data_IF_555863453837
#
_entry.id   IF_555863453837
#
_cell.length_a   1.000
_cell.length_b   1.000
_cell.length_c   1.000
_cell.angle_alpha   90.00
_cell.angle_beta   90.00
_cell.angle_gamma   90.00
#
_symmetry.space_group_name_H-M   'P 1'
#
loop_
_entity.id
_entity.type
_entity.pdbx_description
1 polymer ?
#
# COMPACT_ATOMS: atom_id res chain seq x y z
N UNK A 1 -50.86 37.93 11.59
CA UNK A 1 -50.26 36.69 11.52
C UNK A 1 -49.10 37.27 10.51
N UNK A 2 -47.67 36.75 11.01
CA UNK A 2 -46.51 36.46 10.18
C UNK A 2 -46.45 35.49 9.66
N UNK A 3 -46.26 35.51 8.34
CA UNK A 3 -46.11 34.37 7.22
C UNK A 3 -44.50 34.26 7.47
N UNK A 4 -43.92 33.03 7.79
CA UNK A 4 -42.51 32.73 7.87
C UNK A 4 -42.48 31.52 6.61
N UNK A 5 -41.43 32.25 5.54
CA UNK A 5 -41.20 31.39 4.36
C UNK A 5 -40.01 30.93 4.62
N UNK A 6 -39.74 29.62 4.48
CA UNK A 6 -38.82 28.80 4.52
C UNK A 6 -38.24 28.69 3.62
N UNK A 7 -37.15 28.78 3.09
CA UNK A 7 -36.17 28.87 1.80
C UNK A 7 -35.77 27.53 1.43
N UNK A 8 -35.78 26.61 1.30
CA UNK A 8 -35.20 24.68 0.59
C UNK A 8 -34.06 25.15 -0.21
N UNK A 9 -32.79 25.20 0.50
CA UNK A 9 -31.39 25.27 -0.23
C UNK A 9 -31.25 23.99 -0.61
N UNK A 10 -31.67 23.64 -2.23
CA UNK A 10 -31.10 22.03 -2.87
C UNK A 10 -29.70 22.25 -2.74
N UNK A 11 -29.19 21.29 -1.84
CA UNK A 11 -27.95 21.17 -2.27
C UNK A 11 -27.96 19.86 -3.38
N UNK A 12 -27.19 20.80 -4.73
CA UNK A 12 -26.73 19.55 -5.52
C UNK A 12 -25.69 18.85 -5.43
N UNK A 13 -25.88 17.70 -5.50
CA UNK A 13 -25.09 16.52 -5.18
C UNK A 13 -24.00 16.54 -6.52
N UNK A 14 -22.73 16.94 -6.59
CA UNK A 14 -21.79 16.56 -7.42
C UNK A 14 -21.55 15.46 -7.45
N UNK A 15 -21.99 14.22 -8.56
CA UNK A 15 -21.50 13.26 -8.80
C UNK A 15 -20.69 13.23 -9.15
N UNK A 16 -19.21 13.00 -8.42
CA UNK A 16 -17.83 12.65 -9.47
C UNK A 16 -17.64 12.15 -10.00
N UNK A 17 -17.55 11.74 -10.98
CA UNK A 17 -17.49 10.51 -11.81
C UNK A 17 -16.05 10.05 -11.21
N UNK A 18 -16.33 8.87 -10.75
CA UNK A 18 -15.23 7.94 -10.44
C UNK A 18 -14.53 7.71 -11.43
N UNK A 19 -12.73 7.73 -11.66
CA UNK A 19 -12.15 7.93 -12.37
C UNK A 19 -11.44 5.90 -12.13
N UNK A 20 -11.78 5.25 -13.70
CA UNK A 20 -11.10 4.24 -14.09
C UNK A 20 -9.84 3.38 -13.79
N UNK A 21 -9.85 2.27 -13.01
CA UNK A 21 -8.40 2.15 -12.91
C UNK A 21 -7.80 1.89 -14.39
N UNK A 22 -6.15 2.33 -14.28
CA UNK A 22 -5.53 2.26 -15.33
C UNK A 22 -4.51 1.35 -15.58
N UNK A 23 -4.10 0.81 -15.79
CA UNK A 23 -3.02 -0.48 -16.38
C UNK A 23 -1.93 -0.21 -16.93
N UNK A 24 -0.31 -0.46 -16.36
CA UNK A 24 0.53 0.05 -16.81
C UNK A 24 1.50 -1.74 -17.34
N UNK A 25 2.32 -1.49 -18.27
CA UNK A 25 3.09 -2.67 -18.78
C UNK A 25 4.41 -1.81 -18.58
N UNK A 26 4.67 -0.73 -18.61
CA UNK A 26 5.97 0.15 -18.40
C UNK A 26 5.89 0.69 -16.99
N UNK A 27 7.39 0.39 -16.07
CA UNK A 27 7.24 0.78 -14.47
C UNK A 27 7.90 2.28 -14.77
N UNK A 28 8.70 3.04 -15.66
CA UNK A 28 8.78 4.37 -15.46
C UNK A 28 7.74 5.12 -15.94
N UNK A 29 6.74 4.18 -16.77
CA UNK A 29 5.55 5.55 -16.91
C UNK A 29 4.58 5.16 -15.66
N UNK A 30 3.98 4.20 -15.09
CA UNK A 30 3.63 4.00 -13.78
C UNK A 30 4.27 5.07 -12.71
N UNK A 31 5.77 4.57 -12.28
CA UNK A 31 6.00 5.53 -11.30
C UNK A 31 6.10 7.22 -11.55
N UNK A 32 6.13 7.49 -13.03
CA UNK A 32 6.09 8.74 -12.76
C UNK A 32 4.16 9.33 -12.43
N UNK A 33 3.50 8.68 -12.18
CA UNK A 33 1.78 8.87 -11.76
C UNK A 33 1.86 8.92 -10.00
N UNK A 34 3.37 8.50 -9.36
CA UNK A 34 3.45 8.28 -8.17
C UNK A 34 3.85 9.45 -7.79
N UNK A 35 3.27 9.99 -6.41
CA UNK A 35 3.98 11.36 -5.96
C UNK A 35 5.40 11.03 -4.78
N UNK A 36 5.05 9.82 -4.03
CA UNK A 36 5.80 8.94 -3.26
C UNK A 36 5.32 8.03 -3.13
N UNK A 37 6.46 7.18 -3.31
CA UNK A 37 6.37 5.13 -3.26
C UNK A 37 7.62 5.16 -2.66
N UNK A 38 6.85 3.77 -2.61
CA UNK A 38 8.05 2.80 -1.63
C UNK A 38 8.02 1.51 -2.34
N UNK A 39 9.54 0.70 -2.42
CA UNK A 39 9.57 -0.40 -3.54
C UNK A 39 10.45 -1.21 -2.68
N UNK A 40 9.12 -2.40 -2.58
CA UNK A 40 9.66 -4.00 -1.49
C UNK A 40 10.41 -4.48 -2.68
N UNK A 41 11.61 -4.29 -2.55
CA UNK A 41 12.68 -5.36 -3.33
C UNK A 41 13.34 -6.78 -2.53
N UNK A 42 12.59 -7.08 -2.02
CA UNK A 42 12.93 -8.16 -0.45
C UNK A 42 13.97 -8.30 -0.66
N UNK A 43 14.96 -7.59 -0.68
CA UNK A 43 16.35 -7.51 -0.25
C UNK A 43 17.03 -7.55 1.18
N UNK A 44 18.28 -8.13 1.45
CA UNK A 44 18.92 -8.16 2.92
C UNK A 44 19.11 -6.81 3.70
N UNK A 45 19.39 -5.50 2.35
CA UNK A 45 19.10 -3.91 2.85
C UNK A 45 18.12 -3.91 3.61
N UNK A 46 16.73 -4.48 3.54
CA UNK A 46 15.61 -4.28 3.18
C UNK A 46 15.01 -5.19 4.93
N UNK A 47 15.71 -5.60 5.10
CA UNK A 47 16.05 -6.10 6.43
C UNK A 47 15.35 -8.04 5.72
N UNK A 48 15.42 -8.31 5.03
CA UNK A 48 15.28 -9.95 4.70
C UNK A 48 16.14 -11.11 5.28
N UNK A 49 15.94 -12.29 4.78
CA UNK A 49 17.23 -12.98 5.18
C UNK A 49 18.13 -13.33 3.80
N UNK A 50 18.86 -13.26 4.00
CA UNK A 50 20.30 -13.25 2.65
C UNK A 50 20.09 -14.65 2.17
N UNK A 51 19.35 -15.65 2.48
CA UNK A 51 19.44 -16.93 2.09
C UNK A 51 17.92 -17.60 2.14
N UNK A 52 17.78 -18.64 1.03
CA UNK A 52 16.41 -19.31 0.84
C UNK A 52 15.56 -19.09 2.21
N UNK A 53 14.54 -18.90 2.08
CA UNK A 53 13.78 -18.80 3.72
C UNK A 53 12.45 -18.59 3.37
N UNK A 54 11.65 -19.46 4.54
CA UNK A 54 10.23 -19.42 4.66
C UNK A 54 10.05 -18.88 5.69
N UNK A 55 8.43 -18.22 5.29
CA UNK A 55 8.48 -16.53 6.35
C UNK A 55 6.36 -16.96 6.60
N UNK A 56 6.36 -16.77 8.03
CA UNK A 56 4.87 -16.40 8.26
C UNK A 56 4.17 -15.51 7.43
N UNK A 57 2.76 -15.37 7.57
CA UNK A 57 2.37 -13.84 6.79
C UNK A 57 2.88 -13.14 7.69
N UNK A 58 2.40 -12.90 8.94
CA UNK A 58 2.83 -11.98 9.42
C UNK A 58 4.17 -11.90 9.83
N UNK A 59 5.60 -12.77 9.73
CA UNK A 59 6.72 -12.08 9.67
C UNK A 59 7.39 -11.59 8.10
N UNK A 60 6.53 -11.92 7.00
CA UNK A 60 6.95 -11.89 5.73
C UNK A 60 6.38 -9.98 5.67
N UNK A 61 4.90 -9.94 6.35
CA UNK A 61 4.24 -8.38 5.94
C UNK A 61 4.75 -7.69 7.64
N UNK A 62 5.79 -7.95 7.98
CA UNK A 62 6.58 -7.24 9.43
C UNK A 62 7.96 -6.57 8.68
N UNK A 63 8.62 -7.19 7.59
CA UNK A 63 9.86 -6.96 7.73
C UNK A 63 9.85 -5.63 7.08
N UNK A 64 8.94 -5.03 5.92
CA UNK A 64 9.10 -3.63 5.68
C UNK A 64 7.90 -2.96 6.85
N UNK A 65 6.24 -3.48 6.63
CA UNK A 65 5.94 -3.17 7.77
C UNK A 65 4.47 -2.22 6.89
N UNK A 66 4.81 -2.17 5.18
CA UNK A 66 4.15 -1.31 4.81
C UNK A 66 2.67 -1.96 4.00
N UNK A 67 2.95 -2.98 3.76
CA UNK A 67 2.69 -4.33 2.59
C UNK A 67 1.51 -5.47 3.81
N UNK A 68 0.83 -6.11 3.68
CA UNK A 68 0.08 -6.96 4.37
C UNK A 68 -0.06 -8.18 3.43
N UNK A 69 1.04 -9.11 3.17
CA UNK A 69 1.31 -10.29 2.95
C UNK A 69 0.23 -11.48 3.42
N UNK A 70 -0.93 -12.55 2.63
CA UNK A 70 -1.25 -13.76 2.79
C UNK A 70 -1.38 -14.79 2.18
N UNK A 71 -0.73 -15.66 2.24
CA UNK A 71 -0.42 -16.89 1.59
C UNK A 71 -1.75 -17.57 1.74
N UNK A 72 -2.48 -17.82 0.24
CA UNK A 72 -3.92 -18.39 0.17
C UNK A 72 -3.48 -19.89 -0.46
N UNK A 73 -2.81 -20.10 -1.19
CA UNK A 73 -2.81 -21.90 -1.29
C UNK A 73 -1.74 -22.43 -0.07
N UNK A 74 -0.68 -22.33 0.42
CA UNK A 74 -0.31 -22.91 1.28
C UNK A 74 0.19 -21.91 2.62
N UNK A 75 -0.40 -22.00 3.35
CA UNK A 75 -0.89 -21.17 4.47
C UNK A 75 0.77 -21.23 5.58
N UNK A 76 0.87 -19.70 5.68
CA UNK A 76 2.73 -19.45 6.42
C UNK A 76 3.36 -19.75 5.43
N UNK A 77 3.43 -19.76 3.95
CA UNK A 77 4.65 -20.51 3.08
C UNK A 77 5.18 -19.01 2.35
N UNK A 78 5.20 -18.14 2.76
CA UNK A 78 5.91 -17.07 2.41
C UNK A 78 7.56 -17.25 1.65
N UNK A 79 8.51 -17.59 0.76
CA UNK A 79 9.33 -17.46 0.24
C UNK A 79 10.18 -16.69 -0.47
N UNK A 80 11.26 -16.38 0.24
CA UNK A 80 12.49 -15.20 -0.23
C UNK A 80 13.75 -16.33 -1.18
N UNK A 81 14.11 -16.27 -2.04
CA UNK A 81 14.76 -16.77 -2.21
C UNK A 81 15.56 -15.92 -3.42
N UNK A 82 16.82 -16.64 -4.09
CA UNK A 82 17.59 -15.91 -5.24
C UNK A 82 19.06 -15.37 -4.10
N UNK A 83 19.83 -14.91 -4.59
CA UNK A 83 21.04 -13.93 -3.79
C UNK A 83 20.81 -12.60 -2.90
N UNK A 84 21.18 -12.21 -2.10
CA UNK A 84 21.32 -11.50 -1.03
C UNK A 84 21.46 -10.01 -2.36
N UNK A 85 21.23 -9.86 -2.98
CA UNK A 85 20.33 -8.63 -3.73
C UNK A 85 19.90 -8.86 -5.37
N UNK A 86 19.31 -10.00 -5.21
CA UNK A 86 18.08 -10.12 -5.96
C UNK A 86 17.53 -11.48 -5.73
N UNK A 87 16.84 -10.73 -4.50
CA UNK A 87 16.16 -11.69 -4.31
C UNK A 87 14.16 -11.58 -4.69
N UNK A 88 13.53 -12.91 -5.10
CA UNK A 88 12.26 -12.84 -5.43
C UNK A 88 11.50 -13.01 -3.89
N UNK A 89 10.02 -12.87 -4.60
CA UNK A 89 9.24 -13.35 -3.49
C UNK A 89 8.52 -14.32 -3.98
N UNK A 90 7.94 -15.45 -3.71
CA UNK A 90 6.62 -16.80 -3.94
C UNK A 90 5.71 -17.16 -2.72
N UNK A 91 4.87 -17.76 -3.09
CA UNK A 91 3.97 -17.76 -2.03
C UNK A 91 4.07 -19.37 -2.32
N UNK A 92 4.60 -20.27 -1.82
CA UNK A 92 5.44 -21.62 -2.27
C UNK A 92 5.57 -21.95 -3.64
N UNK A 93 5.94 -20.86 -4.57
CA UNK A 93 6.43 -20.90 -5.87
C UNK A 93 5.54 -21.43 -6.42
N UNK A 94 4.12 -22.35 -6.40
CA UNK A 94 3.53 -22.83 -6.74
C UNK A 94 1.75 -22.20 -6.03
N UNK A 95 2.01 -21.18 -4.91
CA UNK A 95 0.86 -21.00 -4.54
C UNK A 95 0.13 -19.72 -5.24
N UNK A 96 -0.97 -19.49 -4.23
CA UNK A 96 -1.15 -18.11 -4.73
C UNK A 96 -1.11 -17.26 -2.98
N UNK A 97 -1.15 -15.52 -3.49
CA UNK A 97 -1.56 -14.70 -1.97
C UNK A 97 -2.13 -13.84 -2.47
N UNK A 98 -2.09 -12.81 -1.70
CA UNK A 98 -2.87 -11.80 -1.57
C UNK A 98 -1.78 -10.71 -1.06
N UNK A 99 -1.86 -9.23 -1.34
CA UNK A 99 -1.03 -8.05 -0.85
C UNK A 99 -2.67 -7.29 -0.69
N UNK A 100 -2.10 -6.43 0.76
CA UNK A 100 -3.65 -5.59 0.92
C UNK A 100 -2.87 -4.55 1.59
N UNK A 101 -3.41 -3.44 1.27
CA UNK A 101 -2.78 -1.53 1.73
C UNK A 101 -4.06 -1.27 2.36
N UNK A 102 -4.61 -1.48 3.79
CA UNK A 102 -5.29 -1.35 4.57
C UNK A 102 -4.33 -0.50 5.65
N UNK A 103 -2.94 -0.49 6.14
CA UNK A 103 -2.21 -0.36 7.28
C UNK A 103 -0.83 0.33 6.77
N UNK A 104 -1.09 1.01 5.40
CA UNK A 104 0.42 1.77 4.75
C UNK A 104 0.43 2.84 4.99
N UNK A 105 1.73 3.86 5.31
CA UNK A 105 1.72 5.69 4.99
C UNK A 105 1.49 6.09 3.84
N UNK A 106 1.65 5.25 2.81
CA UNK A 106 1.44 5.55 1.59
C UNK A 106 0.28 5.41 0.80
N UNK A 107 -1.48 5.29 1.22
CA UNK A 107 -2.13 5.11 1.08
C UNK A 107 -3.58 5.88 2.14
N UNK A 108 -4.48 5.36 1.81
CA UNK A 108 -5.73 5.76 2.84
C UNK A 108 -6.14 4.33 3.24
N UNK A 109 -7.25 4.68 4.36
CA UNK A 109 -8.12 3.21 4.32
C UNK A 109 -8.98 2.67 2.71
N UNK A 110 -9.16 3.38 2.20
CA UNK A 110 -9.13 2.92 0.68
C UNK A 110 -8.02 2.01 -0.09
N UNK A 111 -6.94 2.57 -0.17
CA UNK A 111 -5.71 1.91 -0.28
C UNK A 111 -4.97 2.52 -0.73
N UNK A 112 -3.82 2.10 -1.77
CA UNK A 112 -2.95 2.91 -1.97
C UNK A 112 -3.58 3.37 -3.81
N UNK A 113 -2.65 4.63 -3.96
CA UNK A 113 -3.14 5.25 -5.11
C UNK A 113 -2.61 4.13 -6.50
N UNK A 114 -1.37 3.52 -6.08
CA UNK A 114 -0.75 2.50 -7.08
C UNK A 114 -0.31 1.47 -6.43
N UNK A 115 0.08 0.27 -7.20
CA UNK A 115 0.34 -0.64 -6.93
C UNK A 115 0.95 -1.34 -8.16
N UNK A 116 1.87 -1.87 -8.13
CA UNK A 116 2.56 -2.95 -9.35
C UNK A 116 4.22 -3.91 -8.63
N UNK A 117 4.27 -4.22 -9.72
CA UNK A 117 5.33 -5.45 -9.66
C UNK A 117 6.38 -5.56 -11.08
N UNK A 118 7.28 -6.48 -10.68
CA UNK A 118 8.03 -6.77 -11.83
C UNK A 118 7.56 -8.44 -11.57
N UNK A 119 6.92 -9.20 -12.77
CA UNK A 119 6.34 -10.48 -12.62
C UNK A 119 7.98 -11.53 -13.03
N UNK A 120 8.49 -11.88 -12.27
CA UNK A 120 9.61 -12.47 -12.37
C UNK A 120 9.19 -14.25 -13.10
N UNK A 121 8.37 -14.91 -12.79
CA UNK A 121 7.96 -16.30 -13.29
C UNK A 121 6.03 -16.41 -13.35
N UNK A 122 5.89 -17.02 -14.30
CA UNK A 122 4.28 -16.91 -14.24
C UNK A 122 4.16 -18.06 -15.18
N UNK A 123 3.64 -19.40 -14.74
CA UNK A 123 3.70 -20.85 -15.71
C UNK A 123 2.37 -20.98 -16.52
N UNK A 124 3.29 -21.13 -17.68
CA UNK A 124 2.00 -21.22 -19.09
C UNK A 124 1.30 -22.07 -19.08
N UNK A 125 1.04 -23.00 -18.25
CA UNK A 125 0.52 -24.21 -17.63
C UNK A 125 -0.64 -24.06 -16.89
N UNK A 126 -0.82 -22.97 -16.13
CA UNK A 126 -1.44 -22.52 -14.63
C UNK A 126 -1.46 -21.02 -14.90
N UNK A 127 -2.01 -20.16 -15.78
CA UNK A 127 -1.84 -18.73 -15.82
C UNK A 127 -2.84 -17.59 -14.78
N UNK A 128 -1.87 -16.96 -13.89
CA UNK A 128 -2.19 -16.36 -12.98
C UNK A 128 -2.89 -14.99 -13.64
N UNK A 129 -3.77 -14.75 -12.48
CA UNK A 129 -4.36 -13.52 -12.46
C UNK A 129 -4.07 -12.46 -11.15
N UNK A 130 -3.88 -11.31 -11.39
CA UNK A 130 -4.04 -10.35 -10.92
C UNK A 130 -5.43 -9.58 -10.50
N UNK A 131 -6.39 -10.12 -9.57
CA UNK A 131 -7.53 -10.06 -9.02
C UNK A 131 -7.20 -8.54 -7.73
N UNK A 132 -8.00 -7.41 -8.37
CA UNK A 132 -7.75 -6.16 -8.06
C UNK A 132 -8.98 -6.19 -6.87
N UNK A 133 -9.02 -5.48 -6.39
CA UNK A 133 -10.19 -5.08 -5.24
C UNK A 133 -9.53 -3.51 -4.60
N UNK A 134 -10.67 -2.73 -5.37
CA UNK A 134 -11.11 -1.30 -4.86
C UNK A 134 -11.39 -0.93 -3.83
N UNK A 135 -10.89 0.22 -3.02
CA UNK A 135 -11.30 1.26 -2.02
C UNK A 135 -13.24 0.97 -1.83
N UNK A 136 -13.67 1.20 -2.67
CA UNK A 136 -15.10 0.87 -3.53
C UNK A 136 -15.89 -0.61 -2.99
N UNK A 137 -14.82 -1.38 -3.36
CA UNK A 137 -14.99 -3.02 -3.50
C UNK A 137 -15.72 -3.84 -4.36
N UNK A 138 -15.65 -2.41 -5.70
CA UNK A 138 -15.43 -3.43 -7.29
C UNK A 138 -14.10 -3.72 -7.57
N UNK A 139 -14.27 -4.80 -8.79
CA UNK A 139 -13.35 -5.55 -8.66
C UNK A 139 -12.97 -5.02 -10.42
N UNK A 140 -11.53 -5.73 -9.97
CA UNK A 140 -10.75 -6.47 -11.91
C UNK A 140 -10.30 -7.47 -11.76
N UNK A 141 -10.03 -8.37 -13.00
CA UNK A 141 -9.19 -9.51 -12.89
C UNK A 141 -8.75 -9.26 -13.91
N UNK A 142 -7.33 -9.21 -13.80
CA UNK A 142 -6.75 -8.78 -15.13
C UNK A 142 -5.57 -10.68 -15.23
N UNK A 143 -6.06 -11.40 -16.68
CA UNK A 143 -4.71 -12.08 -16.75
C UNK A 143 -3.05 -11.48 -16.93
N UNK A 144 -2.58 -12.24 -16.03
CA UNK A 144 -0.89 -12.08 -16.71
C UNK A 144 -0.32 -12.97 -17.45
N UNK A 145 0.66 -11.97 -17.74
CA UNK A 145 1.31 -12.82 -19.40
C UNK A 145 1.92 -14.00 -18.90
N UNK A 146 2.31 -15.49 -19.06
CA UNK A 146 3.10 -16.02 -19.00
C UNK A 146 4.53 -15.53 -19.18
N UNK A 147 5.40 -15.87 -17.95
CA UNK A 147 6.81 -15.42 -17.92
C UNK A 147 7.96 -16.31 -17.62
N UNK A 148 8.53 -16.94 -18.36
CA UNK A 148 10.11 -17.55 -18.19
C UNK A 148 10.58 -16.90 -16.87
N UNK A 149 11.32 -17.71 -16.54
CA UNK A 149 11.95 -17.14 -15.48
C UNK A 149 13.11 -16.55 -15.96
N UNK A 150 13.08 -15.68 -15.03
CA UNK A 150 14.72 -14.59 -15.79
C UNK A 150 14.43 -13.37 -17.22
N UNK A 151 12.86 -13.38 -17.37
CA UNK A 151 12.69 -12.64 -18.37
C UNK A 151 11.38 -11.67 -17.79
N UNK A 152 11.73 -10.86 -17.19
CA UNK A 152 11.18 -10.28 -16.11
C UNK A 152 9.66 -9.34 -16.78
N UNK A 153 8.90 -9.47 -16.57
CA UNK A 153 7.99 -7.95 -17.43
C UNK A 153 6.87 -6.95 -16.15
N UNK A 154 6.35 -5.68 -16.26
CA UNK A 154 6.48 -4.79 -15.20
C UNK A 154 4.66 -5.19 -15.60
N UNK A 155 3.34 -5.38 -14.02
CA UNK A 155 2.70 -5.28 -14.08
C UNK A 155 2.22 -3.84 -13.03
N UNK A 156 1.53 -3.34 -13.43
CA UNK A 156 0.63 -1.88 -12.44
C UNK A 156 -0.33 -1.83 -12.85
N UNK A 157 -1.04 -1.04 -11.48
CA UNK A 157 -2.84 -0.55 -11.54
C UNK A 157 -2.74 0.67 -11.14
N UNK A 158 -3.08 1.53 -11.39
CA UNK A 158 -3.42 2.83 -10.59
C UNK A 158 -4.81 3.42 -10.63
N UNK A 159 -5.77 3.41 -9.28
CA UNK A 159 -6.94 4.07 -9.29
C UNK A 159 -7.31 5.27 -8.27
N UNK A 160 -8.27 5.96 -8.54
CA UNK A 160 -9.08 6.66 -7.73
C UNK A 160 -9.68 6.37 -6.88
N UNK A 161 -10.02 5.07 -7.12
CA UNK A 161 -10.75 4.63 -6.04
C UNK A 161 -9.72 4.25 -4.78
N UNK A 162 -8.26 4.01 -5.01
CA UNK A 162 -7.48 3.13 -3.80
C UNK A 162 -7.59 1.50 -4.93
N UNK A 163 -6.49 1.27 -4.54
CA UNK A 163 -6.07 -0.04 -4.77
C UNK A 163 -5.80 -0.59 -3.38
N UNK A 164 -7.00 -1.55 -3.09
CA UNK A 164 -7.15 -1.75 -1.87
C UNK A 164 -6.48 -3.34 -1.54
N UNK A 165 -6.63 -4.17 -2.71
CA UNK A 165 -5.81 -5.46 -2.39
C UNK A 165 -5.32 -5.69 -3.51
N UNK A 166 -4.62 -6.81 -4.03
CA UNK A 166 -4.26 -7.76 -5.17
C UNK A 166 -4.08 -8.99 -4.65
N UNK A 167 -5.06 -10.10 -5.36
CA UNK A 167 -5.04 -11.53 -5.28
C UNK A 167 -4.27 -11.74 -6.57
N UNK A 168 -2.76 -12.42 -6.19
CA UNK A 168 -1.98 -13.29 -6.96
C UNK A 168 -2.29 -14.65 -7.07
N UNK A 169 -3.34 -15.14 -8.31
CA UNK A 169 -4.07 -16.55 -7.71
C UNK A 169 -4.71 -16.78 -9.76
N UNK A 170 -5.24 -17.98 -9.30
CA UNK A 170 -6.34 -18.07 -10.61
C UNK A 170 -7.27 -17.19 -10.65
N UNK A 171 -7.98 -17.31 -11.83
CA UNK A 171 -9.22 -16.15 -12.03
C UNK A 171 -10.33 -15.94 -10.91
N UNK A 172 -10.23 -14.51 -10.66
CA UNK A 172 -11.16 -14.22 -9.44
C UNK A 172 -10.54 -14.53 -7.94
N UNK A 173 -8.98 -14.32 -7.97
CA UNK A 173 -8.69 -14.35 -6.71
C UNK A 173 -8.30 -15.91 -6.03
N UNK A 174 -9.54 -17.22 -7.07
CA UNK A 174 -9.39 -18.27 -6.85
C UNK A 174 -7.78 -18.65 -6.10
N UNK A 175 -7.42 -19.66 -5.12
CA UNK A 175 -6.30 -20.21 -4.79
C UNK A 175 -5.55 -20.88 -5.89
N UNK A 176 -4.57 -20.86 -5.52
CA UNK A 176 -3.72 -21.78 -6.46
C UNK A 176 -2.92 -22.68 -5.60
N UNK A 177 -2.81 -23.79 -6.33
CA UNK A 177 -1.72 -24.69 -5.66
C UNK A 177 -0.59 -25.76 -6.65
N UNK A 178 -0.65 -25.24 -7.70
CA UNK A 178 -0.23 -25.96 -8.88
C UNK A 178 0.53 -24.44 -9.60
N UNK A 179 1.25 -24.74 -10.40
CA UNK A 179 1.71 -23.70 -11.67
C UNK A 179 3.01 -23.38 -10.87
N UNK A 180 3.70 -22.58 -11.48
CA UNK A 180 4.72 -21.56 -10.75
C UNK A 180 4.45 -20.02 -11.22
N UNK A 181 4.55 -18.97 -10.16
CA UNK A 181 4.58 -17.66 -9.52
C UNK A 181 5.42 -17.37 -8.57
N UNK A 182 5.92 -15.90 -9.46
CA UNK A 182 7.24 -15.40 -8.24
C UNK A 182 7.16 -13.68 -8.80
N UNK A 183 7.24 -12.65 -8.06
CA UNK A 183 7.20 -11.39 -8.36
C UNK A 183 8.93 -11.05 -7.54
N UNK A 184 9.31 -9.86 -7.75
CA UNK A 184 10.06 -8.66 -7.66
C UNK A 184 9.56 -7.22 -7.20
N UNK A 185 10.31 -6.28 -6.83
CA UNK A 185 9.85 -4.84 -6.81
C UNK A 185 8.71 -4.09 -6.39
N UNK A 186 7.80 -5.07 -5.72
CA UNK A 186 6.23 -4.73 -4.83
C UNK A 186 6.73 -2.92 -4.91
N UNK A 187 6.01 -2.17 -5.53
CA UNK A 187 6.42 -0.85 -5.52
C UNK A 187 4.67 -0.25 -5.24
N UNK A 188 4.33 0.63 -4.40
CA UNK A 188 3.37 1.00 -3.72
C UNK A 188 3.39 2.42 -3.40
N UNK A 189 2.51 3.42 -4.26
CA UNK A 189 2.58 4.69 -3.81
C UNK A 189 0.98 5.81 -4.01
N UNK A 190 1.34 6.90 -3.60
CA UNK A 190 0.24 7.90 -3.63
C UNK A 190 0.45 8.87 -4.81
N UNK A 191 -0.76 9.59 -4.09
CA UNK A 191 -0.79 11.02 -5.20
C UNK A 191 -0.63 12.56 -4.62
N UNK A 192 -0.47 11.98 -3.42
CA UNK A 192 -0.18 12.98 -2.64
C UNK A 192 1.29 12.94 -1.90
N UNK A 193 2.33 13.34 -1.85
CA UNK A 193 3.32 13.46 -1.33
C UNK A 193 2.95 13.94 0.33
N UNK A 194 2.90 12.49 0.98
CA UNK A 194 2.59 12.37 2.50
C UNK A 194 3.65 13.25 2.94
N UNK A 195 3.47 14.74 3.59
CA UNK A 195 4.05 15.33 4.47
C UNK A 195 4.30 14.57 5.90
N UNK A 196 5.84 14.39 5.90
CA UNK A 196 6.30 14.26 7.36
C UNK A 196 5.06 14.72 8.19
N UNK A 197 5.06 13.93 9.11
CA UNK A 197 4.58 14.60 10.00
C UNK A 197 5.01 15.89 11.03
N UNK A 198 4.71 17.62 10.79
CA UNK A 198 5.72 18.21 11.33
C UNK A 198 5.69 18.30 12.64
N UNK A 199 7.12 17.26 13.14
CA UNK A 199 7.77 16.91 14.17
C UNK A 199 7.56 18.54 15.06
N UNK A 200 8.22 18.85 14.15
CA UNK A 200 8.42 20.74 14.14
C UNK A 200 7.51 21.41 14.85
N UNK A 201 6.14 21.21 14.19
CA UNK A 201 5.24 22.27 14.63
C UNK A 201 4.25 21.86 15.73
N UNK A 202 4.41 20.31 16.37
CA UNK A 202 4.36 20.00 17.36
C UNK A 202 5.52 20.56 18.85
N UNK A 203 6.41 20.47 18.46
CA UNK A 203 7.35 20.82 19.15
C UNK A 203 7.34 22.16 19.51
N UNK A 204 7.01 23.70 18.67
CA UNK A 204 7.03 25.16 19.06
C UNK A 204 5.86 24.96 19.15
N UNK A 205 4.31 24.40 19.23
CA UNK A 205 3.37 24.41 19.96
C UNK A 205 3.98 24.29 21.17
N UNK A 206 4.37 22.83 21.54
CA UNK A 206 4.78 22.16 23.01
C UNK A 206 5.60 22.95 23.71
N UNK A 207 6.29 23.44 22.91
CA UNK A 207 7.19 24.66 23.74
C UNK A 207 6.86 25.90 23.98
N UNK A 208 6.26 26.37 23.24
CA UNK A 208 5.13 27.55 23.36
C UNK A 208 4.60 27.59 24.43
N UNK A 209 3.62 26.25 24.53
CA UNK A 209 2.81 25.94 26.18
C UNK A 209 3.60 26.44 27.37
N UNK A 210 4.21 25.39 27.43
CA UNK A 210 5.03 25.35 28.60
C UNK A 210 5.81 26.02 28.91
N UNK A 211 6.22 27.18 27.70
CA UNK A 211 7.17 28.97 28.35
C UNK A 211 5.69 29.67 28.62
N UNK A 212 5.04 29.61 27.98
CA UNK A 212 3.31 30.51 28.16
C UNK A 212 3.12 30.28 29.98
N UNK A 213 2.76 28.88 30.55
CA UNK A 213 2.43 28.51 31.79
C UNK A 213 3.32 29.03 32.58
N UNK A 214 4.88 28.75 32.49
CA UNK A 214 5.89 28.89 33.25
C UNK A 214 5.74 30.45 33.82
N UNK A 215 5.48 31.26 32.69
CA UNK A 215 5.50 32.76 32.90
C UNK A 215 4.35 33.36 33.47
N UNK A 216 3.34 32.78 33.75
CA UNK A 216 1.99 33.01 34.51
C UNK A 216 2.15 32.37 35.54
N UNK A 217 2.51 31.12 36.18
CA UNK A 217 3.27 31.23 37.13
C UNK A 217 4.21 31.68 37.96
N UNK A 218 5.26 32.70 37.47
CA UNK A 218 5.80 33.65 37.82
C UNK A 218 5.41 35.02 38.11
N UNK A 219 4.36 35.54 37.25
CA UNK A 219 3.67 36.62 37.84
C UNK A 219 2.90 36.32 39.04
N UNK A 220 2.49 35.39 38.77
CA UNK A 220 1.38 34.93 40.15
C UNK A 220 1.78 35.24 41.29
N UNK A 221 3.30 35.45 41.56
CA UNK A 221 3.85 35.20 42.72
C UNK A 221 4.30 36.36 43.45
N UNK A 222 4.38 37.53 42.39
CA UNK A 222 5.15 38.75 42.41
C UNK A 222 3.81 39.78 43.05
N UNK A 223 2.62 39.54 42.62
CA UNK A 223 1.58 40.02 43.30
C UNK A 223 1.27 39.78 45.06
N UNK A 224 1.72 38.76 44.96
CA UNK A 224 1.39 38.07 47.14
C UNK A 224 2.91 38.54 48.06
N UNK A 225 3.56 39.23 47.31
CA UNK A 225 4.75 39.52 47.58
C UNK A 225 4.49 41.50 48.24
N UNK A 226 3.57 41.87 48.09
CA UNK A 226 3.32 43.20 48.39
C UNK A 226 1.67 43.60 49.04
N UNK A 227 1.85 42.98 50.36
CA UNK A 227 0.74 43.22 51.32
C UNK A 227 1.25 43.02 52.72
#
# INVERSE_FOLDING_TARGET
MKRLVLTLVAATCLAGTADAATIYANRAAFEATLASKLVDTFETAQGYPAAFSVLSDAAMSAVVGQTKYTTTGFANNNIIFGNASNQLYCAGCNGSFRVTFDSTSYGTSAGVFGAGVDVEGNDAGAPYFAFITYGDNSTDNIPLAPTPFGTPYFFGVTSSLGVKSIDFGFSGGATAQSGSFSIDNLTIGSTTAVPEAPIWAALILGFGLAGAALRQARGARVVHAMA
#
